data_IF_268258683997
#
_entry.id   IF_268258683997
#
_cell.length_a   1.000
_cell.length_b   1.000
_cell.length_c   1.000
_cell.angle_alpha   90.00
_cell.angle_beta   90.00
_cell.angle_gamma   90.00
#
_symmetry.space_group_name_H-M   'P 1'
#
loop_
_entity.id
_entity.type
_entity.pdbx_description
1 polymer ?
#
# COMPACT_ATOMS: atom_id res chain seq x y z
N UNK A 1 -6.28 17.50 -6.59
CA UNK A 1 -5.61 16.97 -6.98
C UNK A 1 -4.60 16.38 -5.51
N UNK A 2 -3.80 15.24 -5.92
CA UNK A 2 -3.68 14.01 -4.54
C UNK A 2 -2.91 14.77 -3.58
N UNK A 3 -2.11 15.19 -3.49
CA UNK A 3 -1.83 16.71 -2.59
C UNK A 3 -2.46 16.84 -1.67
N UNK A 4 -3.94 17.41 -1.88
CA UNK A 4 -4.77 17.68 -0.78
C UNK A 4 -5.63 16.71 -0.41
N UNK A 5 -5.48 15.81 -0.66
CA UNK A 5 -5.92 14.16 -0.34
C UNK A 5 -5.37 13.57 1.08
N UNK A 6 -4.13 13.51 0.69
CA UNK A 6 -2.94 13.18 1.18
C UNK A 6 -1.77 13.89 2.20
N UNK A 7 -2.00 15.33 2.60
CA UNK A 7 -1.68 15.74 3.22
C UNK A 7 -2.05 15.78 4.98
N UNK A 8 -1.14 15.68 5.59
CA UNK A 8 -1.13 15.45 7.25
C UNK A 8 -0.63 14.37 7.74
N UNK A 9 -1.32 13.83 8.68
CA UNK A 9 -1.04 12.06 9.34
C UNK A 9 -1.37 11.35 8.72
N UNK A 10 -1.16 10.55 8.18
CA UNK A 10 -0.88 9.27 7.71
C UNK A 10 -0.97 8.58 8.33
N UNK A 11 -1.82 7.10 9.03
CA UNK A 11 -1.44 5.99 9.40
C UNK A 11 -1.44 5.08 8.90
N UNK A 12 -0.12 4.11 8.77
CA UNK A 12 -0.04 2.43 8.36
C UNK A 12 -0.69 1.74 9.38
N UNK A 13 -2.34 0.82 9.14
CA UNK A 13 -2.79 0.10 9.78
C UNK A 13 -1.83 -1.09 9.70
N UNK A 14 -1.98 -1.84 11.08
CA UNK A 14 -1.98 -3.29 10.99
C UNK A 14 -2.65 -3.73 11.10
N UNK A 15 -2.45 -5.03 10.60
CA UNK A 15 -3.36 -6.36 10.37
C UNK A 15 -3.94 -7.20 11.95
N UNK A 16 -4.78 -7.32 12.80
CA UNK A 16 -4.86 -7.81 13.83
C UNK A 16 -5.37 -9.45 13.50
N UNK A 17 -4.42 -10.44 14.14
CA UNK A 17 -4.89 -11.92 13.58
C UNK A 17 -5.06 -12.38 15.23
N UNK A 18 -6.26 -13.30 15.23
CA UNK A 18 -6.40 -14.30 15.83
C UNK A 18 -5.94 -16.09 15.44
N UNK A 19 -6.73 -17.15 16.24
CA UNK A 19 -6.54 -18.01 16.01
C UNK A 19 -6.59 -18.72 14.78
N UNK A 20 -7.63 -18.00 14.14
CA UNK A 20 -8.65 -18.54 13.07
C UNK A 20 -7.72 -17.58 11.66
N UNK A 21 -7.21 -16.38 11.76
CA UNK A 21 -6.68 -15.89 10.73
C UNK A 21 -7.02 -13.78 10.93
N UNK A 22 -7.35 -13.30 10.03
CA UNK A 22 -7.19 -12.36 10.40
C UNK A 22 -8.93 -11.67 11.56
N UNK A 23 -8.43 -11.14 12.69
CA UNK A 23 -9.31 -10.17 13.62
C UNK A 23 -10.01 -9.41 13.05
N UNK A 24 -11.27 -9.11 12.31
CA UNK A 24 -12.07 -7.84 11.65
C UNK A 24 -12.50 -7.50 13.09
N UNK A 25 -12.75 -8.26 13.85
CA UNK A 25 -13.58 -6.91 15.03
C UNK A 25 -12.43 -5.94 15.47
N UNK A 26 -11.27 -7.09 15.35
CA UNK A 26 -9.78 -5.72 16.19
C UNK A 26 -9.86 -4.80 15.24
N UNK A 27 -9.44 -5.65 14.14
CA UNK A 27 -9.36 -4.59 12.79
C UNK A 27 -10.46 -3.23 12.94
N UNK A 28 -11.53 -3.52 12.75
CA UNK A 28 -12.89 -2.50 12.56
C UNK A 28 -12.75 -1.61 14.20
N UNK A 29 -12.17 -1.76 15.43
CA UNK A 29 -11.76 -0.96 16.20
C UNK A 29 -10.20 -0.06 15.49
N UNK A 30 -9.84 -0.76 15.40
CA UNK A 30 -8.38 -0.04 14.83
C UNK A 30 -8.81 1.05 14.31
N UNK A 31 -9.80 0.89 12.61
CA UNK A 31 -9.79 1.57 12.10
C UNK A 31 -10.75 2.55 12.55
N UNK A 32 -12.06 2.65 13.55
CA UNK A 32 -12.55 3.76 14.37
C UNK A 32 -11.13 4.36 15.32
N UNK A 33 -10.31 3.95 16.14
CA UNK A 33 -9.62 4.58 16.94
C UNK A 33 -8.32 5.87 16.64
N UNK A 34 -7.92 5.02 14.95
CA UNK A 34 -7.41 6.22 14.13
C UNK A 34 -7.79 7.27 13.50
N UNK A 35 -9.33 7.39 13.27
CA UNK A 35 -10.21 8.00 13.05
C UNK A 35 -10.06 9.21 13.66
N UNK A 36 -11.18 8.67 15.10
CA UNK A 36 -11.21 9.30 15.92
C UNK A 36 -10.11 10.28 16.54
N UNK A 37 -8.78 9.19 16.49
CA UNK A 37 -7.58 10.28 16.96
C UNK A 37 -7.01 11.25 15.86
N UNK A 38 -8.17 11.66 14.88
CA UNK A 38 -7.96 12.67 13.90
C UNK A 38 -6.55 12.38 12.72
N UNK A 39 -6.75 11.34 12.35
CA UNK A 39 -5.62 10.99 11.39
C UNK A 39 -6.42 11.93 9.78
N UNK A 40 -5.28 12.04 8.91
CA UNK A 40 -6.13 12.81 7.70
C UNK A 40 -6.31 11.77 6.71
N UNK A 41 -5.48 10.79 6.70
CA UNK A 41 -5.69 9.68 5.54
C UNK A 41 -5.21 8.34 6.83
N UNK A 42 -5.44 7.35 6.29
CA UNK A 42 -5.03 5.64 6.51
C UNK A 42 -4.69 5.20 5.28
N UNK A 43 -2.99 4.33 5.51
CA UNK A 43 -2.44 3.69 4.80
C UNK A 43 -2.77 2.10 5.36
N UNK A 44 -3.80 1.12 4.07
CA UNK A 44 -4.08 -0.25 4.16
C UNK A 44 -3.20 -0.87 3.79
N UNK A 45 -2.47 -2.26 4.25
CA UNK A 45 -1.87 -3.16 2.99
C UNK A 45 -0.56 -2.48 3.18
N UNK A 46 0.18 -2.04 3.69
CA UNK A 46 1.44 -1.47 3.86
C UNK A 46 2.26 -2.30 4.62
N UNK A 47 3.99 -2.48 5.03
CA UNK A 47 4.41 -3.26 5.31
C UNK A 47 4.06 -3.35 6.99
N UNK A 48 3.50 -2.09 7.63
CA UNK A 48 3.38 -2.61 8.84
C UNK A 48 2.01 -3.45 9.08
N UNK A 49 1.16 -3.78 8.16
CA UNK A 49 -0.05 -4.56 8.20
C UNK A 49 0.40 -6.28 7.25
N UNK A 50 1.74 -6.01 7.47
CA UNK A 50 2.15 -8.00 7.31
C UNK A 50 1.76 -8.39 6.31
N UNK A 51 1.69 -7.81 4.96
CA UNK A 51 1.23 -7.56 4.04
C UNK A 51 1.59 -9.33 3.18
N UNK A 52 3.51 -9.21 3.59
CA UNK A 52 3.95 -10.64 3.43
C UNK A 52 2.86 -11.90 3.99
N UNK A 53 2.43 -11.81 4.76
CA UNK A 53 1.95 -13.25 5.51
C UNK A 53 0.16 -13.22 5.11
N UNK A 54 -0.15 -12.66 4.41
CA UNK A 54 -2.00 -12.38 3.59
C UNK A 54 -1.63 -13.08 2.40
N UNK A 55 -2.40 -14.30 2.36
CA UNK A 55 -3.22 -14.23 0.71
C UNK A 55 -3.33 -13.24 -0.10
N UNK A 56 -3.69 -13.43 -1.08
CA UNK A 56 -4.47 -12.95 -2.21
C UNK A 56 -6.08 -12.34 -1.81
N UNK A 57 -6.55 -13.32 -1.52
CA UNK A 57 -7.65 -13.30 -0.90
C UNK A 57 -8.12 -12.63 0.46
N UNK A 58 -7.07 -12.86 1.36
CA UNK A 58 -7.64 -12.18 2.68
C UNK A 58 -6.86 -10.64 2.16
N UNK A 59 -5.58 -9.97 1.40
CA UNK A 59 -5.69 -8.64 1.13
C UNK A 59 -6.97 -7.89 0.57
N UNK A 60 -7.54 -8.48 -0.11
CA UNK A 60 -8.96 -8.30 -0.67
C UNK A 60 -9.64 -7.61 -0.19
N UNK A 61 -10.09 -8.73 1.17
CA UNK A 61 -11.37 -8.78 1.90
C UNK A 61 -10.79 -7.87 3.54
N UNK A 62 -9.09 -7.64 3.74
CA UNK A 62 -8.63 -6.85 4.55
C UNK A 62 -8.94 -5.11 4.00
N UNK A 63 -8.77 -4.84 2.86
CA UNK A 63 -8.97 -3.44 2.09
C UNK A 63 -10.24 -3.19 1.94
N UNK A 64 -10.87 -4.33 1.36
CA UNK A 64 -12.32 -3.57 1.67
C UNK A 64 -13.21 -3.26 2.50
N UNK A 65 -12.43 -4.28 3.49
CA UNK A 65 -13.61 -4.28 5.14
C UNK A 65 -12.84 -2.73 5.73
N UNK A 66 -11.58 -2.24 5.25
CA UNK A 66 -11.31 -1.26 6.05
C UNK A 66 -11.71 0.11 4.89
N UNK A 67 -11.80 -0.10 3.66
CA UNK A 67 -12.79 0.72 2.77
C UNK A 67 -14.33 0.70 3.58
N UNK A 68 -14.91 -0.07 3.57
CA UNK A 68 -16.58 -0.22 3.96
C UNK A 68 -16.82 0.17 5.35
N UNK A 69 -15.30 -0.09 6.38
CA UNK A 69 -15.68 0.66 7.78
C UNK A 69 -15.00 2.11 8.10
N UNK A 70 -14.35 2.61 6.96
CA UNK A 70 -14.15 4.23 7.42
C UNK A 70 -15.27 5.07 6.62
N UNK A 71 -16.08 4.23 5.72
CA UNK A 71 -17.22 4.90 4.97
C UNK A 71 -16.91 5.98 4.56
N UNK A 72 -16.03 6.28 3.82
CA UNK A 72 -14.98 7.81 3.24
C UNK A 72 -14.72 8.89 4.08
N UNK A 73 -14.97 8.60 5.35
CA UNK A 73 -14.58 10.01 6.46
C UNK A 73 -13.44 10.32 6.20
N UNK A 74 -12.14 9.52 5.82
CA UNK A 74 -11.10 9.81 5.69
C UNK A 74 -10.42 8.83 4.12
N UNK A 75 -9.44 9.89 3.18
CA UNK A 75 -9.31 9.12 2.41
C UNK A 75 -8.09 7.58 3.09
N UNK A 76 -7.89 6.64 1.62
CA UNK A 76 -7.39 5.33 1.68
C UNK A 76 -6.32 5.63 0.81
N UNK A 77 -5.00 4.97 1.21
CA UNK A 77 -4.02 4.71 0.54
C UNK A 77 -3.80 3.11 0.71
N UNK A 78 -3.37 2.51 -1.02
CA UNK A 78 -3.43 0.74 -0.65
C UNK A 78 -1.88 0.59 -0.86
N UNK A 79 -1.60 -0.39 0.09
CA UNK A 79 0.43 -0.68 0.00
C UNK A 79 -0.39 -1.69 -1.22
N UNK A 80 0.31 -1.42 -2.31
CA UNK A 80 0.50 -2.76 -3.76
C UNK A 80 2.21 -2.40 -4.15
N UNK A 81 2.37 -4.00 -3.10
CA UNK A 81 4.46 -3.62 -3.37
C UNK A 81 3.96 -5.40 -4.10
N UNK A 82 5.29 -6.01 -4.73
CA UNK A 82 5.68 -7.27 -4.86
C UNK A 82 7.04 -7.01 -5.43
N UNK A 83 8.02 -7.89 -4.75
CA UNK A 83 9.15 -8.26 -5.64
C UNK A 83 9.11 -8.89 -7.17
N UNK A 84 8.43 -9.01 -7.92
CA UNK A 84 7.79 -9.15 -9.35
C UNK A 84 6.82 -8.45 -9.88
N UNK A 85 7.31 -7.72 -10.17
CA UNK A 85 6.86 -6.50 -11.24
C UNK A 85 5.52 -7.24 -12.61
N UNK A 86 6.12 -8.29 -12.62
CA UNK A 86 4.77 -8.71 -13.20
C UNK A 86 3.50 -8.92 -12.86
N UNK A 87 3.46 -10.32 -11.81
CA UNK A 87 2.66 -10.66 -10.33
C UNK A 87 1.98 -9.24 -9.88
N UNK A 88 2.78 -7.80 -9.91
CA UNK A 88 2.04 -6.68 -9.01
C UNK A 88 1.24 -6.35 -10.13
N UNK A 89 1.85 -5.68 -11.78
CA UNK A 89 1.35 -5.54 -12.24
C UNK A 89 -0.21 -6.64 -12.57
N UNK A 90 -0.29 -7.60 -12.81
CA UNK A 90 -1.29 -8.49 -12.85
C UNK A 90 -2.39 -8.56 -11.44
N UNK A 91 -1.87 -8.27 -10.35
CA UNK A 91 -2.55 -7.96 -8.85
C UNK A 91 -3.09 -6.37 -9.81
N UNK A 92 -2.41 -5.53 -9.86
CA UNK A 92 -3.04 -4.24 -10.20
C UNK A 92 -4.74 -3.91 -10.72
N UNK A 93 -4.56 -4.96 -12.11
CA UNK A 93 -5.28 -5.24 -12.91
C UNK A 93 -7.13 -5.99 -12.11
N UNK A 94 -6.76 -6.70 -11.30
CA UNK A 94 -7.98 -7.47 -10.59
C UNK A 94 -8.18 -6.88 -9.04
N UNK A 95 -7.25 -5.82 -8.35
CA UNK A 95 -7.80 -5.62 -7.04
C UNK A 95 -8.66 -4.43 -7.29
N UNK A 96 -9.62 -4.25 -7.01
CA UNK A 96 -10.50 -2.78 -6.40
C UNK A 96 -9.78 -1.64 -5.75
N UNK A 97 -9.42 -0.84 -6.77
CA UNK A 97 -8.74 0.21 -6.04
C UNK A 97 -9.85 1.71 -6.39
N UNK A 98 -11.07 1.55 -6.58
CA UNK A 98 -11.81 2.61 -7.39
C UNK A 98 -12.24 3.41 -5.62
N UNK A 99 -11.85 3.24 -4.63
CA UNK A 99 -12.38 3.85 -3.39
C UNK A 99 -11.06 4.35 -2.56
N UNK A 100 -10.14 3.93 -3.98
CA UNK A 100 -8.65 4.51 -2.62
C UNK A 100 -8.04 5.80 -3.51
N UNK A 101 -6.90 6.60 -2.62
CA UNK A 101 -6.97 7.62 -3.55
C UNK A 101 -5.30 7.75 -4.18
N UNK A 102 -5.04 6.57 -3.54
CA UNK A 102 -3.45 6.19 -4.21
C UNK A 102 -3.20 4.82 -3.74
N UNK A 103 -1.81 4.12 -4.25
CA UNK A 103 -1.39 2.94 -4.03
C UNK A 103 0.11 3.89 -3.30
N UNK A 104 0.86 2.89 -2.00
CA UNK A 104 1.86 3.06 -1.97
C UNK A 104 2.69 1.55 -2.36
N UNK A 105 3.91 1.84 -3.01
CA UNK A 105 4.46 1.02 -3.93
C UNK A 105 6.25 0.88 -3.64
N UNK A 106 6.45 -0.02 -2.77
CA UNK A 106 7.91 -0.18 -2.23
C UNK A 106 8.84 -0.74 -3.69
N UNK A 107 10.26 -0.58 -3.32
CA UNK A 107 11.06 -0.64 -4.49
C UNK A 107 11.26 -2.28 -4.43
N UNK A 108 11.55 -3.14 -5.51
CA UNK A 108 11.55 -4.61 -5.27
C UNK A 108 12.50 -4.92 -4.48
N UNK A 109 12.05 -5.43 -3.59
CA UNK A 109 13.03 -5.73 -2.35
C UNK A 109 13.48 -8.17 -2.59
N UNK A 110 14.89 -8.33 -1.49
CA UNK A 110 15.35 -9.40 -2.13
C UNK A 110 16.19 -9.73 -3.16
N UNK A 111 15.07 -9.66 -4.53
CA UNK A 111 16.08 -9.92 -5.59
C UNK A 111 17.24 -8.79 -6.29
N UNK A 112 16.95 -7.21 -5.66
CA UNK A 112 17.67 -6.02 -5.84
C UNK A 112 18.34 -5.80 -7.10
N UNK A 113 17.55 -5.55 -7.70
CA UNK A 113 17.10 -5.14 -8.93
C UNK A 113 18.47 -3.73 -9.20
N UNK A 114 18.86 -3.58 -10.51
CA UNK A 114 19.95 -2.01 -10.55
C UNK A 114 18.57 -1.29 -10.24
N UNK A 115 19.56 0.52 -10.61
CA UNK A 115 18.86 1.49 -10.74
C UNK A 115 18.19 1.38 -12.06
N UNK A 116 18.48 1.27 -12.89
CA UNK A 116 17.65 1.04 -14.28
C UNK A 116 16.34 -0.05 -14.11
N UNK A 117 16.61 -1.37 -13.24
CA UNK A 117 15.22 -2.23 -12.79
C UNK A 117 14.77 -1.56 -11.92
N UNK A 118 14.84 -1.07 -11.28
CA UNK A 118 13.83 0.03 -10.08
C UNK A 118 13.20 1.12 -11.25
N UNK A 119 13.75 1.82 -12.09
CA UNK A 119 13.46 2.64 -13.47
C UNK A 119 11.94 2.18 -14.00
N UNK A 120 12.56 0.84 -14.83
CA UNK A 120 11.47 0.05 -15.26
C UNK A 120 10.34 -0.44 -14.58
N UNK A 121 10.19 -0.76 -13.22
CA UNK A 121 9.61 -1.13 -12.34
C UNK A 121 8.27 0.00 -11.67
N UNK A 122 8.62 0.46 -12.05
CA UNK A 122 7.93 1.62 -11.34
C UNK A 122 7.27 2.28 -12.71
N UNK A 123 7.74 2.32 -13.82
CA UNK A 123 6.86 2.50 -14.93
C UNK A 123 6.02 1.84 -15.30
N UNK A 124 5.98 0.75 -15.24
CA UNK A 124 4.86 -0.43 -15.57
C UNK A 124 4.21 -0.27 -14.58
N UNK A 125 4.39 -0.16 -13.21
CA UNK A 125 2.91 0.13 -11.71
C UNK A 125 2.40 1.09 -12.20
N UNK A 126 3.30 2.06 -12.44
CA UNK A 126 2.43 3.41 -12.81
C UNK A 126 1.28 3.28 -14.02
N UNK A 127 2.40 2.87 -15.26
CA UNK A 127 1.19 2.65 -16.46
C UNK A 127 -0.10 1.28 -15.91
N UNK A 128 0.10 0.66 -15.08
CA UNK A 128 -0.93 -0.84 -14.97
C UNK A 128 -2.03 0.06 -13.65
N UNK A 129 -1.05 1.01 -12.95
CA UNK A 129 -2.09 1.42 -11.50
C UNK A 129 -2.95 2.47 -12.10
N UNK A 130 -4.52 2.09 -11.99
CA UNK A 130 -5.99 2.96 -12.16
C UNK A 130 -5.62 4.11 -11.13
N UNK A 131 -4.91 4.59 -10.14
CA UNK A 131 -5.05 6.01 -9.07
C UNK A 131 -3.11 6.17 -9.40
N UNK A 132 -2.71 7.25 -8.38
CA UNK A 132 -1.74 7.35 -8.51
C UNK A 132 -0.58 6.55 -7.72
N UNK A 133 0.92 6.41 -8.00
CA UNK A 133 1.43 5.97 -7.05
C UNK A 133 2.52 6.51 -5.88
N UNK A 134 2.54 6.32 -5.15
CA UNK A 134 3.65 6.87 -3.92
C UNK A 134 5.05 5.29 -3.54
N UNK A 135 5.57 6.29 -4.28
CA UNK A 135 6.93 5.47 -4.05
C UNK A 135 7.30 5.39 -2.72
N UNK A 136 7.84 4.22 -2.06
CA UNK A 136 8.24 3.91 -0.81
C UNK A 136 9.87 3.15 -1.23
N UNK A 137 10.26 4.07 -0.79
CA UNK A 137 11.86 3.26 -0.31
C UNK A 137 12.32 3.43 1.16
N UNK A 138 12.94 2.11 1.16
CA UNK A 138 12.78 1.50 3.10
C UNK A 138 14.15 0.97 2.41
N UNK A 139 15.41 1.15 2.58
CA UNK A 139 16.47 0.27 2.39
C UNK A 139 17.18 -0.61 3.66
N UNK A 140 16.43 -0.15 4.46
CA UNK A 140 16.90 -1.26 6.06
C UNK A 140 15.60 -2.83 6.11
N UNK A 141 15.00 -2.27 4.87
CA UNK A 141 13.71 -3.40 5.18
C UNK A 141 13.38 -4.15 3.17
N UNK A 142 13.88 -3.12 2.61
CA UNK A 142 14.79 -3.75 0.72
C UNK A 142 15.51 -4.22 0.58
N UNK A 143 16.26 -3.90 1.40
CA UNK A 143 17.99 -4.41 1.35
C UNK A 143 18.08 -3.17 0.19
N UNK A 144 17.72 -2.62 -0.53
CA UNK A 144 18.11 -2.02 -1.62
C UNK A 144 17.65 -0.26 -1.45
N UNK A 145 18.47 0.59 -1.83
CA UNK A 145 18.35 1.82 -1.85
C UNK A 145 18.41 2.64 -3.43
N UNK A 146 17.04 3.11 -3.60
CA UNK A 146 16.62 4.24 -4.67
C UNK A 146 17.48 5.13 -4.77
N UNK A 147 18.17 5.77 -5.87
CA UNK A 147 19.07 7.07 -5.65
C UNK A 147 18.40 8.24 -6.19
N UNK A 148 19.08 9.66 -5.57
CA UNK A 148 18.43 10.64 -6.14
C UNK A 148 17.68 10.68 -7.88
N UNK A 149 19.24 10.49 -8.52
CA UNK A 149 18.97 10.48 -9.93
C UNK A 149 17.57 9.50 -10.76
N UNK A 150 17.57 7.97 -9.85
CA UNK A 150 16.71 7.48 -10.26
C UNK A 150 15.40 7.98 -10.00
N UNK A 151 15.23 8.75 -8.93
CA UNK A 151 13.67 9.61 -8.35
C UNK A 151 13.27 10.37 -9.13
N UNK A 152 14.77 11.18 -9.37
CA UNK A 152 13.90 12.36 -10.15
C UNK A 152 13.66 11.82 -12.57
N UNK A 153 14.35 11.01 -12.50
CA UNK A 153 13.48 10.49 -13.76
C UNK A 153 12.64 9.71 -13.75
N UNK A 154 11.78 9.29 -12.70
CA UNK A 154 10.41 8.60 -12.58
C UNK A 154 9.19 9.76 -12.26
#
# INVERSE_FOLDING_TARGET
MIQQQISGVGVALITPFNNYGVDYDALGRMVEKVIEGGVDYIVALGSTAETATLSIEERHDVLRFIIERTAKRVPIVAGMSSNDTHALVEQLRTFDLSETVAILSVVPYYNKPSQEGIYRHFMAVAEASPVPVIIYNVPGRSGLNMTADTTVRL
#
